data_IF_048558709333
#
_entry.id   IF_048558709333
#
_cell.length_a   1.000
_cell.length_b   1.000
_cell.length_c   1.000
_cell.angle_alpha   90.00
_cell.angle_beta   90.00
_cell.angle_gamma   90.00
#
_symmetry.space_group_name_H-M   'P 1'
#
loop_
_entity.id
_entity.type
_entity.pdbx_description
1 polymer ?
#
# COMPACT_ATOMS: atom_id res chain seq x y z
N UNK A 1 -1.75 23.15 3.56
CA UNK A 1 -1.06 22.78 5.21
C UNK A 1 -1.24 21.55 5.52
N UNK A 2 -2.32 21.56 5.87
CA UNK A 2 -2.68 19.95 6.36
C UNK A 2 -2.70 18.57 5.71
N UNK A 3 -2.98 18.90 4.31
CA UNK A 3 -2.87 17.66 3.15
C UNK A 3 -1.15 17.12 3.48
N UNK A 4 -0.25 18.31 2.63
CA UNK A 4 1.06 17.60 3.36
C UNK A 4 1.10 17.21 4.43
N UNK A 5 0.65 17.30 5.59
CA UNK A 5 1.35 17.07 6.76
C UNK A 5 0.49 15.29 7.16
N UNK A 6 -0.63 15.40 6.64
CA UNK A 6 -1.08 13.96 6.73
C UNK A 6 -0.24 13.26 5.34
N UNK A 7 -0.02 13.86 4.26
CA UNK A 7 1.16 13.15 3.41
C UNK A 7 2.35 12.81 4.00
N UNK A 8 2.81 13.37 4.86
CA UNK A 8 4.40 13.16 4.97
C UNK A 8 4.46 12.26 6.08
N UNK A 9 3.08 12.00 7.52
CA UNK A 9 3.24 11.15 8.05
C UNK A 9 2.38 10.09 7.66
N UNK A 10 1.61 9.64 6.20
CA UNK A 10 1.60 8.59 5.49
C UNK A 10 2.93 7.92 5.02
N UNK A 11 4.00 9.00 4.26
CA UNK A 11 5.28 8.52 3.94
C UNK A 11 5.66 7.64 5.31
N UNK A 12 5.90 8.47 6.39
CA UNK A 12 6.51 8.15 7.70
C UNK A 12 6.03 6.78 8.29
N UNK A 13 4.84 6.51 8.15
CA UNK A 13 4.47 5.12 8.46
C UNK A 13 4.52 4.18 7.56
N UNK A 14 4.53 4.01 6.06
CA UNK A 14 4.86 3.41 5.11
C UNK A 14 5.63 2.99 5.08
N UNK A 15 7.31 3.77 5.40
CA UNK A 15 8.56 3.57 5.26
C UNK A 15 8.83 2.38 6.67
N UNK A 16 7.98 2.68 8.00
CA UNK A 16 8.43 1.82 8.92
C UNK A 16 7.45 0.79 8.55
N UNK A 17 6.23 0.91 7.97
CA UNK A 17 5.86 -0.77 7.92
C UNK A 17 6.40 -1.43 6.47
N UNK A 18 7.25 -2.49 6.96
CA UNK A 18 7.26 -3.21 5.93
C UNK A 18 6.42 -3.82 4.76
N UNK A 19 5.38 -3.60 5.17
CA UNK A 19 4.04 -4.40 4.54
C UNK A 19 3.95 -5.92 4.38
N UNK A 20 5.29 -6.64 4.95
CA UNK A 20 5.32 -7.72 5.35
C UNK A 20 4.36 -8.78 5.08
N UNK A 21 3.34 -8.45 6.11
CA UNK A 21 2.36 -9.17 6.47
C UNK A 21 1.04 -8.66 6.35
N UNK A 22 0.71 -7.74 5.21
CA UNK A 22 -0.45 -6.87 4.81
C UNK A 22 -0.33 -6.96 3.56
N UNK A 23 -0.62 -8.17 2.56
CA UNK A 23 -1.25 -7.81 1.58
C UNK A 23 -1.73 -5.95 1.25
N UNK A 24 -1.47 -5.95 0.35
CA UNK A 24 -1.79 -4.75 -0.24
C UNK A 24 -3.49 -5.21 -1.35
N UNK A 25 -4.27 -5.60 -1.22
CA UNK A 25 -4.91 -6.27 -1.85
C UNK A 25 -6.07 -4.52 -2.78
N UNK A 26 -4.92 -4.62 -3.45
CA UNK A 26 -5.64 -4.16 -4.71
C UNK A 26 -6.08 -4.70 -5.55
N UNK A 27 -7.03 -4.82 -5.96
CA UNK A 27 -7.96 -5.69 -6.98
C UNK A 27 -7.34 -6.48 -8.15
N UNK A 28 -6.40 -5.22 -8.42
CA UNK A 28 -5.25 -5.11 -9.32
C UNK A 28 -3.63 -5.44 -9.61
N UNK A 29 -3.65 -6.14 -8.51
CA UNK A 29 -2.07 -5.84 -8.26
C UNK A 29 -1.49 -7.91 -8.39
N UNK A 30 -0.96 -8.18 -9.42
CA UNK A 30 -0.86 -9.69 -10.05
C UNK A 30 0.09 -9.90 -8.34
N UNK A 31 -0.47 -11.23 -8.37
CA UNK A 31 0.28 -11.94 -7.11
C UNK A 31 1.47 -12.25 -7.41
N UNK A 32 2.77 -11.56 -6.64
CA UNK A 32 3.95 -12.13 -6.69
C UNK A 32 4.12 -13.74 -6.94
N UNK A 33 4.83 -13.99 -8.36
CA UNK A 33 4.80 -15.50 -8.67
C UNK A 33 6.41 -15.46 -8.55
N UNK A 34 7.10 -16.38 -8.21
CA UNK A 34 8.55 -17.02 -7.82
C UNK A 34 8.58 -18.43 -8.77
N UNK A 35 9.01 -17.63 -10.20
CA UNK A 35 9.20 -19.15 -10.80
C UNK A 35 10.50 -19.47 -11.25
N UNK A 36 11.02 -20.56 -10.90
CA UNK A 36 11.83 -21.42 -10.71
C UNK A 36 12.26 -22.15 -12.23
N UNK A 37 13.81 -21.98 -12.50
CA UNK A 37 13.92 -23.09 -13.59
C UNK A 37 15.28 -23.93 -13.57
N UNK A 38 14.95 -24.92 -14.33
CA UNK A 38 15.06 -26.13 -14.22
C UNK A 38 15.43 -26.72 -15.68
N UNK A 39 16.66 -27.71 -15.35
CA UNK A 39 17.06 -27.79 -16.75
C UNK A 39 16.21 -29.06 -17.75
N UNK A 40 15.83 -29.81 -16.69
CA UNK A 40 15.39 -30.92 -17.47
C UNK A 40 13.78 -31.26 -17.17
N UNK A 41 12.70 -31.80 -17.98
CA UNK A 41 11.02 -31.96 -17.77
C UNK A 41 11.46 -33.26 -16.75
N UNK A 42 11.97 -33.94 -16.95
CA UNK A 42 11.47 -34.62 -15.33
C UNK A 42 12.01 -34.62 -14.32
N UNK A 43 13.03 -33.47 -14.13
CA UNK A 43 12.89 -32.71 -12.78
C UNK A 43 12.11 -31.74 -12.87
N UNK A 44 11.39 -31.59 -13.25
CA UNK A 44 10.52 -30.84 -13.16
C UNK A 44 8.94 -31.09 -12.89
N UNK A 45 8.88 -32.45 -13.46
CA UNK A 45 7.78 -33.39 -13.03
C UNK A 45 8.07 -34.02 -11.26
N UNK A 46 8.89 -34.22 -10.82
CA UNK A 46 9.65 -34.46 -9.38
C UNK A 46 9.59 -33.37 -8.68
N UNK A 47 9.81 -32.11 -8.95
CA UNK A 47 10.03 -31.08 -8.30
C UNK A 47 9.88 -30.63 -7.02
N UNK A 48 10.61 -30.63 -5.17
CA UNK A 48 9.93 -30.65 -3.71
C UNK A 48 10.71 -29.16 -3.65
N UNK A 49 9.77 -28.23 -3.92
CA UNK A 49 10.06 -27.36 -3.26
C UNK A 49 10.74 -27.07 -2.05
N UNK A 50 10.55 -27.32 -1.13
CA UNK A 50 10.90 -27.91 0.17
C UNK A 50 13.04 -28.43 0.49
N UNK A 51 12.94 -29.32 -0.68
CA UNK A 51 14.78 -30.07 -0.77
C UNK A 51 15.21 -28.86 -1.52
N UNK A 52 14.50 -28.27 -2.88
CA UNK A 52 15.08 -27.13 -3.42
C UNK A 52 15.99 -26.11 -1.83
N UNK A 53 14.71 -25.86 -1.66
CA UNK A 53 15.63 -24.57 -0.73
C UNK A 53 16.01 -24.92 0.80
N UNK A 54 16.18 -26.30 0.65
CA UNK A 54 16.62 -26.69 2.50
C UNK A 54 15.84 -26.34 3.66
N UNK A 55 14.70 -26.41 3.35
CA UNK A 55 13.54 -25.81 4.21
C UNK A 55 12.85 -26.30 4.86
N UNK A 56 12.06 -26.55 6.14
CA UNK A 56 11.14 -27.42 6.66
C UNK A 56 9.28 -26.93 5.25
N UNK A 57 8.82 -28.06 5.22
CA UNK A 57 7.54 -27.34 4.65
C UNK A 57 6.75 -26.32 4.93
N UNK A 58 6.82 -26.14 6.33
CA UNK A 58 5.82 -25.19 7.30
C UNK A 58 6.16 -23.41 6.89
N UNK A 59 7.57 -23.77 5.95
CA UNK A 59 8.10 -22.08 6.01
C UNK A 59 8.21 -21.78 4.45
N UNK A 60 7.67 -22.48 3.56
CA UNK A 60 7.25 -22.56 2.28
C UNK A 60 6.51 -20.98 1.90
N UNK A 61 5.06 -21.22 2.56
CA UNK A 61 4.21 -20.52 2.51
C UNK A 61 5.18 -18.38 2.75
N UNK A 62 5.68 -18.61 3.89
CA UNK A 62 6.62 -17.69 4.05
C UNK A 62 7.03 -17.36 3.12
N UNK A 63 7.16 -16.34 2.54
CA UNK A 63 7.88 -15.59 1.29
C UNK A 63 9.16 -14.95 1.53
N UNK A 64 9.61 -13.78 2.75
CA UNK A 64 10.66 -12.95 3.08
C UNK A 64 11.23 -13.38 3.78
N UNK A 65 11.24 -14.36 4.19
CA UNK A 65 12.42 -14.95 5.68
C UNK A 65 12.18 -16.90 5.65
N UNK A 66 12.87 -17.60 5.02
CA UNK A 66 12.35 -18.76 5.00
C UNK A 66 14.15 -19.22 5.48
N UNK A 67 14.12 -19.81 6.42
CA UNK A 67 15.69 -20.10 6.99
C UNK A 67 15.74 -21.82 7.01
N UNK A 68 17.28 -22.05 6.39
CA UNK A 68 17.48 -23.16 5.99
C UNK A 68 17.67 -23.78 7.85
N UNK A 69 17.22 -25.31 7.17
CA UNK A 69 17.34 -26.52 7.96
C UNK A 69 18.70 -26.31 8.93
N UNK A 70 20.06 -26.10 8.13
CA UNK A 70 21.24 -25.89 9.04
C UNK A 70 20.95 -24.46 9.93
N UNK A 71 20.37 -23.50 9.07
CA UNK A 71 20.41 -22.26 10.46
C UNK A 71 19.55 -22.27 11.05
N UNK A 72 18.40 -23.27 11.24
CA UNK A 72 17.91 -23.72 12.42
C UNK A 72 18.09 -24.31 13.40
N UNK A 73 19.16 -25.42 13.21
CA UNK A 73 19.54 -25.49 14.31
C UNK A 73 20.99 -25.18 14.84
N UNK A 74 21.58 -23.88 14.20
CA UNK A 74 22.59 -23.82 14.96
C UNK A 74 22.44 -22.13 15.46
N UNK A 75 20.88 -21.82 14.88
CA UNK A 75 20.51 -19.99 15.55
C UNK A 75 19.79 -20.75 16.87
N UNK A 76 19.72 -20.02 18.14
CA UNK A 76 18.65 -20.18 19.31
C UNK A 76 17.37 -18.63 18.30
N UNK A 77 16.67 -19.24 18.75
CA UNK A 77 15.69 -18.08 18.58
C UNK A 77 15.43 -17.21 20.32
N UNK A 78 15.64 -15.97 19.77
CA UNK A 78 15.34 -15.12 21.04
C UNK A 78 13.85 -14.34 20.88
N UNK A 79 13.64 -14.66 21.93
CA UNK A 79 12.13 -13.90 21.87
C UNK A 79 11.50 -14.49 23.27
N UNK A 80 10.17 -14.21 23.99
CA UNK A 80 9.56 -14.58 24.19
C UNK A 80 8.12 -14.25 23.81
N UNK A 81 7.23 -15.52 24.00
CA UNK A 81 6.02 -15.69 23.74
C UNK A 81 4.88 -14.33 23.94
N UNK A 82 4.87 -14.15 24.76
CA UNK A 82 4.61 -12.58 25.51
C UNK A 82 5.25 -11.01 25.33
N UNK A 83 6.14 -11.20 24.69
CA UNK A 83 6.85 -10.10 24.18
C UNK A 83 6.12 -10.08 22.60
N UNK A 84 5.78 -10.92 21.73
CA UNK A 84 5.32 -10.89 20.63
C UNK A 84 3.88 -10.51 20.06
N UNK A 85 3.04 -11.61 21.01
CA UNK A 85 1.68 -10.90 21.22
C UNK A 85 1.60 -9.25 21.27
N UNK A 86 2.54 -8.50 22.45
CA UNK A 86 2.20 -7.17 22.18
C UNK A 86 3.05 -6.10 20.93
N UNK A 87 3.59 -7.03 20.67
CA UNK A 87 4.18 -6.38 18.65
C UNK A 87 3.33 -6.88 18.19
N UNK A 88 2.88 -7.62 17.49
CA UNK A 88 1.31 -7.97 16.78
C UNK A 88 -0.01 -7.00 17.46
N UNK A 89 -0.12 -6.01 18.51
CA UNK A 89 -1.52 -6.04 18.97
C UNK A 89 -0.76 -4.15 18.23
N UNK A 90 1.11 -4.07 18.72
CA UNK A 90 1.50 -2.64 17.86
C UNK A 90 1.55 -2.76 16.36
N UNK A 91 1.85 -3.70 16.15
CA UNK A 91 1.74 -3.68 14.49
C UNK A 91 0.27 -3.29 13.48
N UNK A 92 -0.86 -3.95 14.52
CA UNK A 92 -1.77 -4.10 14.03
C UNK A 92 -2.69 -2.48 14.25
N UNK A 93 -2.35 -2.20 15.46
CA UNK A 93 -2.69 -0.29 16.13
C UNK A 93 -2.18 0.60 14.68
N UNK A 94 -0.67 0.07 14.12
CA UNK A 94 -0.18 1.07 13.23
C UNK A 94 -0.41 0.94 11.92
N UNK A 95 -0.93 -0.22 10.99
CA UNK A 95 -1.85 -0.92 9.86
C UNK A 95 -3.21 0.29 10.11
N UNK A 96 -4.07 0.01 11.16
CA UNK A 96 -5.12 0.66 11.23
C UNK A 96 -4.94 2.59 11.18
N UNK A 97 -4.01 3.13 12.10
CA UNK A 97 -3.57 3.95 11.96
C UNK A 97 -3.11 4.70 10.80
N UNK A 98 -2.50 3.73 9.78
CA UNK A 98 -2.09 4.18 8.13
C UNK A 98 -3.64 4.15 7.25
N UNK A 99 -4.26 3.39 7.83
CA UNK A 99 -6.00 3.37 6.66
C UNK A 99 -6.45 4.47 7.33
N UNK A 100 -6.76 4.67 8.68
CA UNK A 100 -7.25 6.02 8.81
C UNK A 100 -6.85 6.99 8.11
N UNK A 101 -5.31 7.32 8.15
CA UNK A 101 -4.57 8.71 7.66
C UNK A 101 -5.03 8.40 6.30
N UNK A 102 -4.82 7.61 5.48
CA UNK A 102 -5.22 7.39 3.97
C UNK A 102 -6.50 7.74 3.56
N UNK A 103 -7.98 7.37 4.43
CA UNK A 103 -8.63 8.09 4.50
C UNK A 103 -8.84 9.55 4.44
N UNK A 104 -8.84 9.90 5.11
CA UNK A 104 -8.16 11.39 6.06
C UNK A 104 -7.94 12.18 4.95
N UNK A 105 -6.89 11.63 4.10
CA UNK A 105 -6.04 12.34 3.28
C UNK A 105 -7.09 12.65 1.97
N UNK A 106 -8.05 11.26 1.76
CA UNK A 106 -8.85 11.75 0.05
C UNK A 106 -9.76 11.96 0.68
N UNK A 107 -10.53 12.64 2.11
CA UNK A 107 -11.19 13.33 2.26
C UNK A 107 -10.60 15.06 2.20
N UNK A 108 -9.42 15.12 2.47
CA UNK A 108 -8.95 15.95 2.93
C UNK A 108 -8.76 16.77 1.03
N UNK A 109 -8.43 16.11 0.46
CA UNK A 109 -7.69 16.14 -1.06
C UNK A 109 -9.56 17.02 -1.78
N UNK A 110 -10.31 15.92 -1.22
CA UNK A 110 -11.91 16.42 -1.90
C UNK A 110 -12.28 17.63 -1.82
N UNK A 111 -12.32 18.12 0.23
CA UNK A 111 -12.42 19.63 0.51
C UNK A 111 -11.73 20.57 -0.65
N UNK A 112 -10.40 20.25 -0.93
CA UNK A 112 -9.54 20.75 -1.47
C UNK A 112 -9.93 21.24 -2.53
N UNK A 113 -10.35 20.61 -3.58
CA UNK A 113 -10.83 20.64 -4.84
C UNK A 113 -11.77 21.12 -4.86
N UNK A 114 -12.30 21.33 -4.18
CA UNK A 114 -13.88 22.15 -3.42
C UNK A 114 -13.95 23.13 -3.71
N UNK A 115 -12.82 23.94 -2.54
CA UNK A 115 -12.34 24.96 -2.24
C UNK A 115 -11.68 25.34 -3.44
N UNK A 116 -10.80 24.69 -4.13
CA UNK A 116 -9.84 25.24 -5.16
C UNK A 116 -10.67 25.51 -6.42
N UNK A 117 -12.24 24.48 -6.64
CA UNK A 117 -12.67 25.08 -7.76
C UNK A 117 -14.06 26.38 -7.06
N UNK A 118 -14.46 26.88 -6.18
CA UNK A 118 -15.03 28.05 -5.62
C UNK A 118 -14.15 29.57 -5.82
N UNK A 119 -12.43 28.94 -5.35
CA UNK A 119 -11.72 30.27 -5.81
C UNK A 119 -11.37 30.53 -7.07
N UNK A 120 -11.64 29.82 -7.96
CA UNK A 120 -11.40 29.93 -9.53
C UNK A 120 -12.51 30.43 -10.03
N UNK A 121 -14.27 30.16 -9.18
CA UNK A 121 -15.45 30.57 -10.14
C UNK A 121 -15.54 32.22 -9.35
N UNK A 122 -14.88 32.57 -8.22
CA UNK A 122 -15.09 34.00 -7.88
C UNK A 122 -13.91 34.68 -8.81
N UNK A 123 -13.03 34.55 -9.35
CA UNK A 123 -11.87 35.02 -10.23
C UNK A 123 -13.11 35.73 -11.28
N UNK A 124 -12.74 36.71 -12.43
CA UNK A 124 -13.05 37.21 -13.19
C UNK A 124 -12.94 36.24 -14.64
N UNK A 125 -13.54 36.38 -15.56
CA UNK A 125 -13.56 35.69 -16.99
C UNK A 125 -14.81 35.07 -16.81
N UNK A 126 -15.27 34.97 -18.15
CA UNK A 126 -16.14 34.57 -18.83
C UNK A 126 -16.28 33.18 -18.93
N UNK A 127 -17.30 32.42 -18.70
CA UNK A 127 -17.29 30.43 -18.11
C UNK A 127 -18.50 29.97 -18.61
N UNK A 128 -18.49 28.84 -19.29
CA UNK A 128 -19.46 28.41 -19.36
C UNK A 128 -19.89 26.78 -18.28
N UNK A 129 -20.57 26.50 -17.44
CA UNK A 129 -20.97 25.24 -16.66
C UNK A 129 -21.14 24.08 -18.04
N UNK A 130 -20.40 23.17 -18.05
CA UNK A 130 -20.35 22.01 -19.35
C UNK A 130 -21.39 20.50 -18.30
N UNK A 131 -20.65 20.37 -16.71
CA UNK A 131 -21.43 19.45 -16.32
C UNK A 131 -21.80 19.80 -15.03
N UNK A 132 -23.02 19.40 -14.71
CA UNK A 132 -23.65 19.48 -13.20
C UNK A 132 -22.49 18.35 -12.31
N UNK A 133 -22.24 19.25 -10.88
CA UNK A 133 -21.40 18.59 -9.74
C UNK A 133 -22.72 17.37 -9.48
N UNK A 134 -22.39 16.87 -8.74
CA UNK A 134 -23.16 15.54 -7.52
C UNK A 134 -22.75 15.49 -6.23
N UNK A 135 -23.34 14.81 -5.37
CA UNK A 135 -22.93 14.80 -4.23
C UNK A 135 -21.47 14.06 -4.30
N UNK A 136 -20.97 13.20 -5.27
CA UNK A 136 -20.11 12.09 -5.23
C UNK A 136 -18.83 13.21 -6.06
N UNK A 137 -19.13 13.80 -7.22
CA UNK A 137 -18.10 14.49 -8.59
C UNK A 137 -18.43 16.29 -8.51
N UNK A 138 -17.35 16.56 -8.62
CA UNK A 138 -17.48 18.75 -8.12
C UNK A 138 -17.83 18.84 -10.00
N UNK A 139 -18.91 20.04 -10.05
CA UNK A 139 -19.18 20.45 -11.22
C UNK A 139 -17.72 20.35 -12.15
N UNK A 140 -17.82 20.64 -13.47
CA UNK A 140 -17.01 20.69 -14.15
C UNK A 140 -17.45 22.37 -15.27
N UNK A 141 -16.33 23.17 -15.44
CA UNK A 141 -16.38 24.69 -15.96
C UNK A 141 -15.90 24.47 -17.18
N UNK A 142 -15.81 24.95 -18.14
CA UNK A 142 -14.63 25.80 -19.30
C UNK A 142 -15.05 27.07 -19.39
N UNK A 143 -13.50 27.98 -19.09
CA UNK A 143 -13.48 28.88 -19.55
C UNK A 143 -13.18 29.19 -20.47
N UNK A 144 -13.63 30.58 -20.66
CA UNK A 144 -13.49 30.72 -22.09
C UNK A 144 -11.46 31.53 -22.64
N UNK A 145 -10.71 31.16 -23.87
CA UNK A 145 -9.68 31.06 -24.19
C UNK A 145 -9.33 32.71 -24.49
N UNK A 146 -8.83 33.23 -23.10
CA UNK A 146 -8.51 34.40 -23.13
C UNK A 146 -7.09 35.01 -22.58
N UNK A 147 -6.55 35.55 -23.36
CA UNK A 147 -5.23 35.45 -22.70
C UNK A 147 -4.86 36.52 -21.26
N UNK A 148 -4.38 36.55 -20.22
CA UNK A 148 -4.29 37.11 -19.15
C UNK A 148 -3.45 38.09 -19.36
N UNK A 149 -3.97 39.56 -19.46
CA UNK A 149 -2.95 40.33 -19.69
C UNK A 149 -2.14 40.84 -18.60
#
# INVERSE_FOLDING_TARGET
MKEVHEQKKINDLQSSLHFIHGKPITKNEKKSTHTIFLDDEEQALNFDAAKHFNTLPEFLDNHYNRPTIENLMSKNVVGDLSSMKKLEKKRNQSYQELRQRIIRKKKIEKVRQRMELKKALFTKGRRKKIKSGDRFHLPVFKWEIVRQK
#
